data_IF_994009797225
#
_entry.id   IF_994009797225
#
_cell.length_a   1.000
_cell.length_b   1.000
_cell.length_c   1.000
_cell.angle_alpha   90.00
_cell.angle_beta   90.00
_cell.angle_gamma   90.00
#
_symmetry.space_group_name_H-M   'P 1'
#
loop_
_entity.id
_entity.type
_entity.pdbx_description
1 polymer ?
#
# COMPACT_ATOMS: atom_id res chain seq x y z
N UNK A 1 -13.35 15.62 -3.93
CA UNK A 1 -12.15 15.24 -3.52
C UNK A 1 -11.37 14.22 -4.71
N UNK A 2 -10.39 14.62 -5.49
CA UNK A 2 -10.04 13.99 -6.58
C UNK A 2 -9.20 12.52 -6.27
N UNK A 3 -9.28 11.54 -7.08
CA UNK A 3 -8.82 9.84 -7.08
C UNK A 3 -7.85 9.40 -8.04
N UNK A 4 -6.79 9.20 -7.43
CA UNK A 4 -5.82 8.64 -8.45
C UNK A 4 -5.65 7.14 -8.03
N UNK A 5 -5.03 6.49 -9.09
CA UNK A 5 -4.38 5.22 -9.28
C UNK A 5 -3.33 5.03 -9.17
N UNK A 6 -2.76 4.11 -8.26
CA UNK A 6 -1.36 4.12 -8.06
C UNK A 6 -0.87 2.76 -7.81
N UNK A 7 0.15 2.40 -8.26
CA UNK A 7 0.76 0.86 -7.90
C UNK A 7 2.26 0.84 -7.76
N UNK A 8 2.87 1.93 -7.83
CA UNK A 8 4.44 2.41 -7.14
C UNK A 8 4.19 2.92 -5.57
N UNK A 9 4.78 2.90 -4.72
CA UNK A 9 4.78 3.75 -3.90
C UNK A 9 6.52 4.01 -2.90
N UNK A 10 6.92 4.92 -2.84
CA UNK A 10 8.26 5.03 -1.84
C UNK A 10 8.08 5.94 -1.03
N UNK A 11 9.10 6.48 -0.51
CA UNK A 11 9.24 7.37 0.65
C UNK A 11 10.53 7.66 1.08
N UNK A 12 11.01 9.34 1.60
CA UNK A 12 12.00 9.29 2.07
C UNK A 12 11.12 10.05 3.82
N UNK A 13 12.31 10.03 4.60
CA UNK A 13 12.15 10.46 5.71
C UNK A 13 13.56 11.25 6.12
N UNK A 14 12.99 12.61 6.82
CA UNK A 14 14.21 13.35 7.67
C UNK A 14 13.89 13.52 9.15
N UNK A 15 14.59 14.43 9.15
CA UNK A 15 14.03 14.34 10.82
C UNK A 15 12.93 15.68 11.01
N UNK A 16 12.74 16.28 10.01
CA UNK A 16 11.36 17.94 10.09
C UNK A 16 10.45 16.94 9.02
N UNK A 17 10.93 16.15 7.93
CA UNK A 17 9.64 15.64 6.76
C UNK A 17 9.59 14.09 6.93
N UNK A 18 8.45 13.83 6.42
CA UNK A 18 8.08 12.46 5.87
C UNK A 18 7.27 12.57 4.51
N UNK A 19 8.31 11.69 3.32
CA UNK A 19 7.50 12.26 2.14
C UNK A 19 6.93 10.85 1.43
N UNK A 20 5.70 10.46 0.97
CA UNK A 20 5.03 9.98 0.61
C UNK A 20 4.66 9.89 -0.61
N UNK A 21 5.69 8.93 -1.96
CA UNK A 21 5.78 9.05 -3.46
C UNK A 21 4.39 8.35 -4.23
N UNK A 22 3.89 8.57 -5.23
CA UNK A 22 2.88 7.64 -5.51
C UNK A 22 2.73 8.00 -7.08
N UNK A 23 3.00 6.59 -8.02
CA UNK A 23 3.30 6.78 -9.17
C UNK A 23 2.57 5.35 -9.47
N UNK A 24 2.73 5.04 -11.02
CA UNK A 24 1.96 4.10 -12.15
C UNK A 24 3.61 3.53 -12.36
N UNK A 25 3.22 1.91 -12.80
CA UNK A 25 4.25 0.93 -13.74
C UNK A 25 3.48 0.58 -14.59
N UNK A 26 3.34 0.37 -15.60
CA UNK A 26 2.64 -0.01 -16.76
C UNK A 26 3.09 -1.87 -17.31
N UNK A 27 2.10 -2.89 -17.50
CA UNK A 27 2.50 -4.63 -17.54
C UNK A 27 4.02 -4.04 -18.90
N UNK A 28 4.86 -5.23 -18.60
CA UNK A 28 5.86 -5.00 -19.39
C UNK A 28 6.91 -4.52 -18.33
N UNK A 29 6.70 -3.51 -17.96
CA UNK A 29 8.17 -3.25 -16.93
C UNK A 29 8.63 -4.75 -15.96
N UNK A 30 8.98 -4.77 -15.48
CA UNK A 30 9.91 -5.92 -14.85
C UNK A 30 10.22 -6.30 -13.76
N UNK A 31 10.95 -4.90 -13.38
CA UNK A 31 11.77 -4.98 -12.40
C UNK A 31 11.07 -3.12 -11.45
N UNK A 32 10.01 -3.39 -10.65
CA UNK A 32 10.28 -1.98 -9.60
C UNK A 32 10.73 -1.52 -8.86
N UNK A 33 12.17 -2.14 -8.70
CA UNK A 33 13.07 -1.64 -8.27
C UNK A 33 14.49 -0.55 -9.33
N UNK A 34 13.83 -0.96 -11.00
CA UNK A 34 14.09 0.22 -11.23
C UNK A 34 13.38 1.07 -11.80
N UNK A 35 12.57 1.94 -11.00
CA UNK A 35 11.44 2.72 -11.24
C UNK A 35 12.07 4.09 -11.03
N UNK A 36 12.43 4.41 -11.74
CA UNK A 36 13.17 6.24 -11.80
C UNK A 36 12.23 7.07 -11.00
N UNK A 37 12.79 8.07 -10.52
CA UNK A 37 11.98 9.12 -9.99
C UNK A 37 10.71 9.76 -10.90
N UNK A 38 10.98 9.93 -12.17
CA UNK A 38 9.78 10.44 -13.15
C UNK A 38 9.21 9.63 -12.94
N UNK A 39 8.88 7.95 -12.53
CA UNK A 39 7.56 7.36 -12.70
C UNK A 39 6.21 7.58 -11.08
N UNK A 40 6.84 8.93 -10.34
CA UNK A 40 6.42 8.78 -9.33
C UNK A 40 5.39 10.44 -9.87
N UNK A 41 4.18 10.00 -9.81
CA UNK A 41 2.92 11.49 -9.70
C UNK A 41 2.93 12.36 -8.88
N UNK A 42 2.81 11.80 -8.06
CA UNK A 42 1.86 12.37 -6.68
C UNK A 42 2.75 12.27 -5.20
N UNK A 43 2.96 13.14 -4.65
CA UNK A 43 3.57 13.66 -3.42
C UNK A 43 3.53 14.04 -2.32
N UNK A 44 3.21 13.46 -1.15
CA UNK A 44 2.60 14.00 -0.41
C UNK A 44 3.66 14.17 0.67
N UNK A 45 3.76 15.64 1.42
CA UNK A 45 4.46 15.73 2.75
C UNK A 45 4.52 15.67 3.69
N UNK A 46 4.82 15.12 4.82
CA UNK A 46 3.97 15.33 6.18
C UNK A 46 5.04 15.18 7.42
N UNK A 47 4.39 15.66 8.50
CA UNK A 47 5.14 15.71 9.61
C UNK A 47 5.52 14.34 9.91
N UNK A 48 6.92 13.99 10.23
CA UNK A 48 7.35 12.23 10.78
C UNK A 48 6.59 11.96 11.85
N UNK A 49 5.48 12.76 13.01
CA UNK A 49 4.75 12.19 13.99
C UNK A 49 3.45 11.53 13.26
N UNK A 50 3.16 11.74 12.05
CA UNK A 50 2.01 10.65 11.34
C UNK A 50 2.55 9.57 11.20
N UNK A 51 3.65 9.31 11.14
CA UNK A 51 4.13 7.71 10.64
C UNK A 51 3.44 6.83 11.33
N UNK A 52 3.51 6.57 12.74
CA UNK A 52 3.00 6.27 13.93
C UNK A 52 1.05 5.82 13.27
N UNK A 53 0.33 7.04 13.48
CA UNK A 53 -0.77 6.56 12.92
C UNK A 53 -0.92 5.72 11.80
N UNK A 54 -0.50 6.48 10.63
CA UNK A 54 -0.24 5.39 9.35
C UNK A 54 -0.01 4.24 9.62
N UNK A 55 0.95 3.78 10.29
CA UNK A 55 1.39 2.25 10.06
C UNK A 55 -0.04 1.79 10.69
N UNK A 56 -0.78 2.44 12.14
CA UNK A 56 -1.84 1.75 12.59
C UNK A 56 -3.12 2.07 11.27
N UNK A 57 -3.51 2.71 10.78
CA UNK A 57 -4.14 2.82 9.58
C UNK A 57 -3.56 1.49 8.52
N UNK A 58 -2.71 1.63 7.88
CA UNK A 58 -2.11 0.48 7.23
C UNK A 58 -2.22 -1.02 7.92
N UNK A 59 -2.18 -0.87 9.07
CA UNK A 59 -3.27 -2.55 9.48
C UNK A 59 -3.84 -2.62 9.60
N UNK A 60 -4.51 -1.73 10.05
CA UNK A 60 -6.12 -1.96 9.69
C UNK A 60 -6.96 -2.27 8.42
N UNK A 61 -6.28 -1.43 7.21
CA UNK A 61 -6.29 -1.52 6.35
C UNK A 61 -6.06 -2.82 5.88
N UNK A 62 -5.05 -3.62 6.30
CA UNK A 62 -5.07 -4.78 5.80
C UNK A 62 -5.25 -5.83 6.57
N UNK A 63 -6.05 -5.57 7.62
CA UNK A 63 -6.91 -6.68 8.04
C UNK A 63 -8.28 -6.69 7.69
N UNK A 64 -8.80 -5.64 6.87
CA UNK A 64 -10.02 -5.31 6.23
C UNK A 64 -9.61 -5.74 5.07
N UNK A 65 -8.71 -5.68 4.53
CA UNK A 65 -8.15 -6.69 2.96
C UNK A 65 -8.46 -7.97 3.02
N UNK A 66 -7.55 -8.61 3.85
CA UNK A 66 -7.53 -10.01 4.10
C UNK A 66 -8.92 -10.68 4.50
N UNK A 67 -9.75 -9.79 5.54
CA UNK A 67 -11.13 -10.47 5.94
C UNK A 67 -11.89 -10.52 4.39
N UNK A 68 -11.82 -9.33 3.35
CA UNK A 68 -12.82 -8.85 2.20
C UNK A 68 -12.49 -10.58 1.17
N UNK A 69 -10.73 -10.62 1.30
CA UNK A 69 -10.93 -11.65 0.40
C UNK A 69 -11.29 -13.07 0.81
N UNK A 70 -10.96 -13.57 2.39
CA UNK A 70 -11.66 -14.17 2.84
C UNK A 70 -13.04 -14.83 2.51
N UNK A 71 -13.83 -13.72 2.46
CA UNK A 71 -15.13 -13.34 2.18
C UNK A 71 -15.17 -13.85 0.45
N UNK A 72 -14.65 -13.27 -0.58
CA UNK A 72 -14.81 -13.58 -1.95
C UNK A 72 -13.59 -14.53 -2.23
N UNK A 73 -13.44 -15.58 -1.87
CA UNK A 73 -12.81 -16.25 -1.98
C UNK A 73 -13.31 -17.94 -1.70
N UNK A 74 -13.77 -18.86 -2.34
CA UNK A 74 -14.62 -19.66 -1.20
C UNK A 74 -13.59 -21.07 -1.10
N UNK A 75 -12.53 -20.91 -1.74
CA UNK A 75 -11.04 -22.09 -1.56
C UNK A 75 -10.43 -21.40 -0.51
N UNK A 76 -10.35 -20.50 -0.07
CA UNK A 76 -9.62 -19.76 0.96
C UNK A 76 -10.36 -20.04 2.08
N UNK A 77 -11.89 -19.67 2.37
CA UNK A 77 -12.72 -20.07 2.89
C UNK A 77 -12.47 -20.97 3.80
N UNK A 78 -12.78 -21.85 2.75
CA UNK A 78 -13.32 -23.53 2.96
C UNK A 78 -11.38 -23.86 3.66
N UNK A 79 -10.43 -23.51 3.49
CA UNK A 79 -9.18 -23.60 4.29
C UNK A 79 -8.99 -23.34 5.77
N UNK A 80 -9.38 -22.04 5.82
CA UNK A 80 -9.83 -21.75 6.84
C UNK A 80 -10.66 -22.23 7.92
N UNK A 81 -12.00 -22.67 7.30
CA UNK A 81 -12.71 -23.69 8.00
C UNK A 81 -12.09 -24.51 8.71
N UNK A 82 -11.55 -25.48 7.46
CA UNK A 82 -10.78 -26.76 7.78
C UNK A 82 -10.13 -26.36 8.90
N UNK A 83 -9.10 -25.42 9.19
CA UNK A 83 -8.11 -25.19 10.04
C UNK A 83 -9.16 -25.01 11.57
N UNK A 84 -9.89 -24.21 11.92
CA UNK A 84 -10.54 -23.99 12.39
C UNK A 84 -11.60 -24.79 13.26
N UNK A 85 -11.18 -26.36 12.48
CA UNK A 85 -11.90 -27.80 13.15
C UNK A 85 -10.08 -28.71 13.72
#
# INVERSE_FOLDING_TARGET
>A
MESYYANLLAYRVSANEFVLEFGNFFAGQEDRSKADFQDFDIRVVMVPDLIEPLINLLEQAKAARDQQRNLFDPAKKEADSARAQ
#
